data_IF_747182662266
#
_entry.id   IF_747182662266
#
_cell.length_a   1.000
_cell.length_b   1.000
_cell.length_c   1.000
_cell.angle_alpha   90.00
_cell.angle_beta   90.00
_cell.angle_gamma   90.00
#
_symmetry.space_group_name_H-M   'P 1'
#
loop_
_entity.id
_entity.type
_entity.pdbx_description
1 polymer ?
#
# COMPACT_ATOMS: atom_id res chain seq x y z
N UNK A 1 -12.75 -17.67 44.19
CA UNK A 1 -11.85 -16.92 43.39
C UNK A 1 -12.11 -17.10 41.95
N UNK A 2 -11.56 -15.78 41.61
CA UNK A 2 -11.81 -15.21 40.44
C UNK A 2 -10.76 -15.23 39.49
N UNK A 3 -10.09 -15.90 38.84
CA UNK A 3 -9.09 -15.69 38.33
C UNK A 3 -9.11 -15.24 36.62
N UNK A 4 -8.37 -14.33 36.04
CA UNK A 4 -8.25 -14.41 34.52
C UNK A 4 -6.97 -14.82 33.99
N UNK A 5 -6.89 -16.07 33.27
CA UNK A 5 -5.98 -16.26 32.31
C UNK A 5 -5.76 -15.21 31.18
N UNK A 6 -4.29 -14.57 30.99
CA UNK A 6 -3.63 -13.89 30.11
C UNK A 6 -2.34 -14.74 29.26
N UNK A 7 -2.63 -14.64 27.99
CA UNK A 7 -1.51 -15.16 27.40
C UNK A 7 -0.73 -14.01 26.54
N UNK A 8 0.71 -13.43 26.38
CA UNK A 8 1.34 -12.86 25.63
C UNK A 8 2.20 -13.36 25.18
N UNK A 9 2.22 -13.17 23.44
CA UNK A 9 3.07 -13.50 22.54
C UNK A 9 4.39 -13.23 22.97
N UNK A 10 5.46 -13.90 22.77
CA UNK A 10 6.58 -13.41 22.89
C UNK A 10 7.64 -13.52 21.90
N UNK A 11 7.65 -13.73 20.46
CA UNK A 11 8.32 -13.74 19.92
C UNK A 11 8.53 -15.28 18.50
N UNK A 12 9.16 -15.27 18.20
CA UNK A 12 9.88 -14.36 17.21
C UNK A 12 8.77 -13.81 16.19
N UNK A 13 9.31 -12.49 15.54
CA UNK A 13 8.14 -11.87 14.11
C UNK A 13 8.72 -13.18 13.30
N UNK A 14 7.36 -13.49 12.94
CA UNK A 14 7.14 -15.02 12.06
C UNK A 14 6.51 -14.02 10.52
N UNK A 15 6.38 -13.32 10.32
CA UNK A 15 6.13 -12.65 8.51
C UNK A 15 6.18 -10.74 8.67
N UNK A 16 6.23 -10.67 7.91
CA UNK A 16 6.39 -9.00 7.21
C UNK A 16 5.18 -8.97 5.77
N UNK A 17 4.26 -8.18 6.22
CA UNK A 17 3.31 -8.36 4.97
C UNK A 17 3.48 -7.15 4.45
N UNK A 18 4.36 -7.64 3.33
CA UNK A 18 4.26 -5.73 2.53
C UNK A 18 3.32 -5.19 1.48
N UNK A 19 3.36 -4.13 1.55
CA UNK A 19 2.48 -3.21 -0.08
C UNK A 19 3.60 -3.66 -1.12
N UNK A 20 3.13 -3.38 -2.74
CA UNK A 20 3.50 -3.39 -3.96
C UNK A 20 4.03 -2.21 -3.63
N UNK A 21 2.96 -0.88 -4.62
CA UNK A 21 3.53 -0.12 -4.95
C UNK A 21 3.73 1.12 -4.44
N UNK A 22 4.97 1.39 -4.26
CA UNK A 22 4.84 2.76 -3.53
C UNK A 22 5.89 2.10 -2.25
N UNK A 23 5.69 0.62 -1.79
CA UNK A 23 6.14 -0.03 -0.71
C UNK A 23 7.90 -0.99 -1.19
N UNK A 24 7.07 -1.97 -2.26
CA UNK A 24 8.50 -2.52 -2.59
C UNK A 24 8.99 -2.69 -4.26
N UNK A 25 8.08 -1.80 -5.17
CA UNK A 25 8.80 -1.51 -5.93
C UNK A 25 7.35 0.36 -6.70
N UNK A 26 7.51 0.67 -7.57
CA UNK A 26 7.35 2.42 -8.13
C UNK A 26 7.20 3.14 -6.97
N UNK A 27 8.51 3.59 -7.08
CA UNK A 27 8.96 4.89 -6.04
C UNK A 27 7.51 5.56 -6.70
N UNK A 28 7.56 6.58 -5.22
CA UNK A 28 5.83 7.46 -5.85
C UNK A 28 4.84 6.91 -6.39
N UNK A 29 4.60 5.43 -6.80
CA UNK A 29 3.36 4.68 -7.11
C UNK A 29 2.58 5.75 -7.85
N UNK A 30 3.35 5.59 -9.00
CA UNK A 30 3.07 6.35 -10.13
C UNK A 30 2.31 5.71 -11.13
N UNK A 31 2.51 4.64 -11.45
CA UNK A 31 1.34 3.80 -12.17
C UNK A 31 0.00 3.50 -12.16
N UNK A 32 -0.75 3.94 -11.28
CA UNK A 32 -2.35 4.19 -10.65
C UNK A 32 -1.99 5.08 -11.18
N UNK A 33 -1.76 6.32 -10.57
CA UNK A 33 -1.80 8.11 -10.84
C UNK A 33 -2.18 8.53 -12.16
N UNK A 34 -0.61 8.13 -12.64
CA UNK A 34 -1.08 8.18 -14.81
C UNK A 34 -2.12 7.93 -15.22
N UNK A 35 -2.48 6.52 -14.66
CA UNK A 35 -3.54 5.75 -15.27
C UNK A 35 -5.52 6.59 -14.75
N UNK A 36 -5.25 6.88 -13.99
CA UNK A 36 -6.70 7.67 -13.49
C UNK A 36 -6.89 8.93 -14.22
N UNK A 37 -5.66 9.69 -14.01
CA UNK A 37 -5.41 11.14 -15.26
C UNK A 37 -5.80 10.64 -16.43
N UNK A 38 -5.53 9.49 -17.40
CA UNK A 38 -5.79 9.56 -18.09
C UNK A 38 -7.32 8.71 -18.66
N UNK A 39 -8.04 8.03 -17.33
CA UNK A 39 -9.38 7.39 -18.22
C UNK A 39 -10.16 8.51 -17.84
N UNK A 40 -10.00 9.64 -16.72
CA UNK A 40 -10.67 10.98 -16.60
C UNK A 40 -10.86 11.56 -17.84
N UNK A 41 -9.43 11.74 -18.19
CA UNK A 41 -9.58 12.96 -19.75
C UNK A 41 -9.75 12.16 -21.20
N UNK A 42 -10.12 10.63 -20.79
CA UNK A 42 -10.83 9.84 -21.99
C UNK A 42 -12.60 10.35 -21.89
N UNK A 43 -12.85 10.79 -20.53
CA UNK A 43 -14.11 10.79 -20.10
C UNK A 43 -14.45 12.66 -20.41
N UNK A 44 -13.38 13.42 -20.91
CA UNK A 44 -13.36 15.24 -20.90
C UNK A 44 -13.43 15.38 -19.67
N UNK A 45 -12.69 14.66 -18.64
CA UNK A 45 -13.20 15.33 -17.03
C UNK A 45 -11.84 15.14 -16.24
N UNK A 46 -10.36 16.34 -16.92
CA UNK A 46 -9.22 16.40 -16.58
C UNK A 46 -9.22 16.19 -15.17
N UNK A 47 -8.06 15.02 -14.41
CA UNK A 47 -8.18 15.59 -12.92
C UNK A 47 -6.59 16.09 -12.72
N UNK A 48 -6.28 15.95 -11.61
CA UNK A 48 -5.05 16.45 -11.08
C UNK A 48 -4.01 14.96 -10.39
N UNK A 49 -3.52 14.87 -10.29
CA UNK A 49 -2.56 14.31 -9.94
C UNK A 49 -2.50 13.65 -8.40
N UNK A 50 -3.43 14.94 -7.53
CA UNK A 50 -3.50 15.25 -6.41
C UNK A 50 -4.95 14.26 -5.73
N UNK A 51 -6.04 14.82 -6.91
CA UNK A 51 -7.25 14.33 -7.04
C UNK A 51 -7.12 12.57 -7.45
N UNK A 52 -6.37 12.49 -8.08
CA UNK A 52 -6.17 10.84 -8.50
C UNK A 52 -5.22 9.97 -7.23
N UNK A 53 -4.86 10.77 -6.60
CA UNK A 53 -4.16 10.35 -5.53
C UNK A 53 -4.60 10.15 -4.19
N UNK A 54 -5.72 10.88 -3.78
CA UNK A 54 -6.27 11.16 -2.46
C UNK A 54 -6.82 9.83 -1.92
N UNK A 55 -7.69 8.69 -3.12
CA UNK A 55 -7.77 7.73 -2.40
C UNK A 55 -7.03 6.47 -2.67
N UNK A 56 -6.16 6.56 -2.86
CA UNK A 56 -5.37 5.58 -2.92
C UNK A 56 -5.08 4.04 -1.93
N UNK A 57 -4.66 3.05 -2.09
CA UNK A 57 -4.39 2.09 -1.70
C UNK A 57 -6.02 1.42 -1.87
N UNK A 58 -7.49 1.84 -2.33
CA UNK A 58 -8.48 1.27 -2.46
C UNK A 58 -8.34 0.36 -3.43
N UNK A 59 -9.45 -0.25 -3.67
CA UNK A 59 -9.68 -1.29 -4.56
C UNK A 59 -10.01 -0.42 -6.01
N UNK A 60 -9.98 -0.55 -7.12
CA UNK A 60 -9.78 0.63 -8.35
C UNK A 60 -10.98 1.00 -8.75
N UNK A 61 -11.70 -0.05 -8.71
CA UNK A 61 -13.35 0.76 -8.80
C UNK A 61 -13.94 1.27 -7.35
N UNK A 62 -13.76 0.96 -6.41
CA UNK A 62 -13.86 1.56 -5.48
C UNK A 62 -13.19 3.47 -5.57
N UNK A 63 -11.96 3.23 -6.12
CA UNK A 63 -10.91 4.18 -5.85
C UNK A 63 -11.51 5.49 -7.13
N UNK A 64 -12.34 4.78 -8.36
CA UNK A 64 -12.62 5.99 -9.51
C UNK A 64 -14.06 6.49 -8.49
N UNK A 65 -14.91 5.48 -8.69
CA UNK A 65 -16.38 6.36 -7.25
C UNK A 65 -15.72 7.21 -6.41
N UNK A 66 -14.63 7.29 -5.23
CA UNK A 66 -14.65 8.00 -4.52
C UNK A 66 -13.98 9.15 -5.76
N UNK A 67 -13.14 9.39 -6.33
CA UNK A 67 -12.68 9.80 -7.33
C UNK A 67 -13.91 10.97 -8.16
N UNK A 68 -15.02 10.54 -8.26
CA UNK A 68 -16.20 11.13 -8.63
C UNK A 68 -16.99 12.07 -7.80
N UNK A 69 -16.58 11.64 -6.48
CA UNK A 69 -17.19 11.74 -5.25
C UNK A 69 -16.79 13.03 -4.76
N UNK A 70 -15.67 13.51 -5.41
CA UNK A 70 -14.76 14.66 -4.92
C UNK A 70 -15.83 16.18 -5.75
N UNK A 71 -16.24 17.19 -4.58
CA UNK A 71 -16.47 17.82 -5.61
C UNK A 71 -16.28 18.65 -6.71
N UNK A 72 -14.72 19.20 -6.72
CA UNK A 72 -14.53 19.55 -7.75
C UNK A 72 -14.45 18.79 -9.20
N UNK A 73 -14.37 17.11 -8.92
CA UNK A 73 -14.81 16.27 -10.22
C UNK A 73 -15.77 16.38 -10.35
N UNK A 74 -16.79 16.17 -9.39
CA UNK A 74 -17.93 16.19 -9.58
C UNK A 74 -18.86 17.36 -10.40
N UNK A 75 -18.09 18.83 -10.18
CA UNK A 75 -18.48 19.56 -11.09
C UNK A 75 -18.46 19.48 -12.31
N UNK A 76 -17.14 19.37 -12.59
CA UNK A 76 -16.16 19.38 -13.76
C UNK A 76 -16.98 17.99 -14.88
N UNK A 77 -17.21 16.88 -14.41
CA UNK A 77 -18.50 16.36 -14.58
C UNK A 77 -19.91 16.76 -15.29
N UNK A 78 -20.61 17.01 -14.09
CA UNK A 78 -21.90 17.86 -14.20
C UNK A 78 -21.40 19.19 -15.69
N UNK A 79 -20.25 19.58 -15.98
CA UNK A 79 -20.50 20.47 -16.59
C UNK A 79 -20.54 20.10 -18.26
N UNK A 80 -19.66 18.88 -18.07
CA UNK A 80 -19.52 17.90 -19.24
C UNK A 80 -20.20 17.28 -19.87
N UNK A 81 -21.21 16.85 -19.08
CA UNK A 81 -21.96 15.56 -19.54
C UNK A 81 -23.53 16.14 -18.94
N UNK A 82 -23.95 17.09 -18.25
CA UNK A 82 -25.16 17.65 -18.10
C UNK A 82 -25.73 16.81 -17.22
N UNK A 83 -25.35 16.00 -15.97
CA UNK A 83 -25.65 14.95 -14.97
C UNK A 83 -24.81 14.44 -14.29
N UNK A 84 -24.92 14.03 -12.59
CA UNK A 84 -23.58 13.63 -11.93
C UNK A 84 -23.10 12.14 -12.84
N UNK A 85 -22.01 11.86 -12.11
CA UNK A 85 -21.73 10.49 -12.62
C UNK A 85 -22.66 9.56 -11.75
N UNK A 86 -22.73 8.19 -12.34
CA UNK A 86 -23.55 7.22 -12.24
C UNK A 86 -22.69 5.96 -11.92
N UNK A 87 -23.23 5.39 -11.21
CA UNK A 87 -22.52 3.46 -11.51
C UNK A 87 -22.10 2.63 -12.92
N UNK A 88 -23.08 3.40 -13.63
CA UNK A 88 -23.14 2.73 -14.68
C UNK A 88 -21.30 3.60 -15.47
N UNK A 89 -20.84 4.66 -15.50
CA UNK A 89 -19.74 5.95 -15.71
C UNK A 89 -18.87 4.98 -14.85
N UNK A 90 -19.11 4.66 -13.69
CA UNK A 90 -17.80 4.22 -12.55
C UNK A 90 -17.48 2.45 -13.11
N UNK A 91 -18.08 1.61 -13.58
CA UNK A 91 -17.97 0.26 -14.09
C UNK A 91 -17.55 1.18 -15.47
N UNK A 92 -17.95 1.56 -16.45
CA UNK A 92 -17.40 2.05 -17.77
C UNK A 92 -15.82 2.86 -17.70
N UNK A 93 -15.57 3.33 -16.72
CA UNK A 93 -14.07 3.83 -16.48
C UNK A 93 -13.26 2.96 -16.19
N UNK A 94 -14.01 1.88 -15.35
CA UNK A 94 -13.12 0.41 -14.61
C UNK A 94 -12.85 -0.02 -15.85
N UNK A 95 -13.45 -0.33 -16.53
CA UNK A 95 -13.07 -1.23 -18.07
C UNK A 95 -12.52 -0.64 -18.61
N UNK A 96 -12.21 0.75 -19.26
CA UNK A 96 -10.90 1.53 -19.49
C UNK A 96 -10.02 1.15 -18.71
N UNK A 97 -9.95 1.56 -17.41
CA UNK A 97 -8.95 1.29 -16.45
C UNK A 97 -7.74 -0.04 -16.67
N UNK A 98 -8.48 -0.63 -16.03
CA UNK A 98 -8.14 -2.02 -16.58
C UNK A 98 -7.12 -2.45 -17.84
N UNK A 99 -6.87 -2.03 -18.82
CA UNK A 99 -5.96 -2.53 -20.28
C UNK A 99 -5.18 -1.32 -20.19
N UNK A 100 -5.26 -0.23 -19.78
CA UNK A 100 -4.27 1.31 -19.12
C UNK A 100 -3.34 0.77 -18.52
N UNK A 101 -4.06 0.44 -17.24
CA UNK A 101 -3.04 0.04 -16.39
C UNK A 101 -2.15 -1.40 -16.55
N UNK A 102 -2.41 -2.30 -17.31
CA UNK A 102 -1.80 -3.24 -17.97
C UNK A 102 -0.74 -2.92 -18.90
N UNK A 103 -1.43 -1.96 -19.59
CA UNK A 103 -0.17 -1.57 -20.65
C UNK A 103 0.92 -0.93 -19.84
N UNK A 104 0.70 -0.52 -18.81
CA UNK A 104 1.78 0.98 -18.32
C UNK A 104 2.79 0.26 -17.14
N UNK A 105 2.53 -0.65 -16.52
CA UNK A 105 2.54 -1.52 -15.32
C UNK A 105 4.64 -1.81 -15.15
N UNK A 106 4.68 -2.46 -16.63
CA UNK A 106 6.34 -2.43 -16.75
C UNK A 106 6.99 -1.58 -16.46
N UNK A 107 6.50 0.34 -17.25
CA UNK A 107 7.28 1.01 -16.77
C UNK A 107 7.44 1.73 -15.57
N UNK A 108 6.87 0.88 -14.33
CA UNK A 108 7.06 1.29 -13.22
C UNK A 108 7.24 0.17 -12.19
N UNK A 109 7.81 -0.77 -12.76
CA UNK A 109 7.77 -1.52 -11.46
C UNK A 109 9.09 -2.03 -11.49
N UNK A 110 10.38 -0.89 -11.37
CA UNK A 110 11.24 -0.95 -10.73
C UNK A 110 11.13 -0.90 -8.90
N UNK A 111 11.91 -1.80 -8.66
CA UNK A 111 12.58 -2.05 -6.67
C UNK A 111 12.74 -0.89 -6.40
N UNK A 112 11.94 -0.88 -5.16
CA UNK A 112 12.47 0.70 -4.19
C UNK A 112 13.82 0.16 -4.03
N UNK A 113 14.56 1.19 -3.47
CA UNK A 113 16.21 0.68 -3.20
C UNK A 113 15.95 0.59 -2.03
N UNK A 114 16.85 -0.42 -1.05
CA UNK A 114 17.18 -0.92 -0.29
C UNK A 114 15.71 -2.58 -0.06
N UNK A 115 14.96 -2.66 -1.16
CA UNK A 115 14.12 -3.92 -1.07
C UNK A 115 14.71 -5.23 -0.85
N UNK A 116 15.66 -5.39 -1.53
CA UNK A 116 16.17 -7.09 -1.61
C UNK A 116 16.69 -7.29 -0.39
N UNK A 117 18.03 -6.01 0.24
CA UNK A 117 18.55 -6.21 1.39
C UNK A 117 17.99 -6.41 2.78
N UNK A 118 16.92 -5.71 2.62
CA UNK A 118 15.49 -5.61 3.85
C UNK A 118 14.76 -6.91 3.84
N UNK A 119 14.09 -7.65 2.42
CA UNK A 119 14.39 -8.89 2.33
C UNK A 119 14.82 -9.99 2.82
N UNK A 120 15.90 -9.54 2.49
CA UNK A 120 17.19 -10.47 2.69
C UNK A 120 17.39 -10.60 4.31
N UNK A 121 17.77 -9.48 5.37
CA UNK A 121 18.06 -9.65 6.34
C UNK A 121 16.79 -10.29 7.06
N UNK A 122 15.13 -10.07 6.72
CA UNK A 122 14.12 -10.77 7.30
C UNK A 122 13.99 -11.94 6.83
N UNK A 123 14.31 -12.60 5.98
CA UNK A 123 14.33 -14.13 5.44
C UNK A 123 15.45 -14.82 6.36
N UNK A 124 16.60 -14.32 6.47
CA UNK A 124 18.17 -14.35 7.43
C UNK A 124 17.25 -14.86 8.73
N UNK A 125 16.57 -14.29 9.24
CA UNK A 125 16.04 -13.57 11.11
C UNK A 125 15.01 -14.69 10.72
N UNK A 126 14.58 -15.71 9.60
CA UNK A 126 13.25 -16.67 9.38
C UNK A 126 12.00 -16.31 9.64
N UNK A 127 11.70 -14.72 9.33
CA UNK A 127 10.63 -14.15 8.65
C UNK A 127 10.10 -14.94 7.36
N UNK A 128 8.96 -14.99 6.97
CA UNK A 128 7.92 -15.10 6.01
C UNK A 128 7.41 -13.64 5.47
N UNK A 129 7.56 -13.90 4.01
CA UNK A 129 7.46 -12.43 3.28
C UNK A 129 5.78 -12.71 2.77
N UNK A 130 5.03 -11.69 3.31
CA UNK A 130 4.28 -11.81 3.04
C UNK A 130 3.41 -10.68 1.78
N UNK A 131 2.70 -10.42 1.24
CA UNK A 131 2.55 -9.31 0.31
C UNK A 131 0.63 -9.03 0.18
N UNK A 132 0.62 -8.22 0.69
CA UNK A 132 -1.00 -7.46 -0.19
C UNK A 132 -1.08 -6.42 -1.30
N UNK A 133 -2.28 -6.13 -1.77
CA UNK A 133 -2.59 -5.47 -3.10
C UNK A 133 -3.97 -4.97 -3.49
N UNK A 134 -4.08 -3.58 -3.69
CA UNK A 134 -5.13 -3.56 -4.42
C UNK A 134 -5.36 -3.19 -5.78
N UNK A 135 -4.27 -3.64 -6.57
CA UNK A 135 -4.34 -4.71 -7.91
C UNK A 135 -5.05 -6.02 -7.71
N UNK A 136 -5.75 -6.45 -8.99
CA UNK A 136 -6.47 -7.43 -9.22
C UNK A 136 -5.22 -8.79 -9.91
N UNK A 137 -5.21 -9.65 -9.78
CA UNK A 137 -4.78 -10.65 -10.09
C UNK A 137 -3.79 -10.47 -11.25
N UNK A 138 -4.51 -10.21 -12.44
CA UNK A 138 -3.86 -10.07 -13.62
C UNK A 138 -3.18 -9.04 -13.81
N UNK A 139 -3.11 -7.86 -13.17
CA UNK A 139 -2.03 -6.70 -13.07
C UNK A 139 -0.92 -7.82 -12.59
N UNK A 140 -1.44 -8.55 -11.17
CA UNK A 140 -0.32 -8.40 -10.04
C UNK A 140 0.45 -9.32 -10.88
N UNK A 141 0.42 -10.21 -11.85
CA UNK A 141 1.22 -10.83 -12.70
C UNK A 141 2.17 -10.65 -13.26
N UNK A 142 1.98 -9.08 -14.14
CA UNK A 142 3.08 -8.59 -14.58
C UNK A 142 4.17 -7.69 -13.72
N UNK A 143 3.62 -7.15 -12.17
CA UNK A 143 4.58 -6.85 -11.18
C UNK A 143 5.35 -7.97 -10.71
N UNK A 144 4.39 -9.42 -10.44
CA UNK A 144 5.36 -10.49 -10.18
C UNK A 144 6.44 -10.86 -11.13
N UNK A 145 6.04 -10.76 -12.27
CA UNK A 145 7.36 -11.16 -13.23
C UNK A 145 8.06 -10.44 -13.35
N UNK A 146 8.14 -9.22 -13.49
CA UNK A 146 8.81 -8.23 -13.27
C UNK A 146 9.87 -7.97 -11.97
N UNK A 147 9.30 -7.98 -10.58
CA UNK A 147 9.65 -7.90 -9.12
C UNK A 147 10.82 -9.44 -9.47
N UNK A 148 10.28 -10.59 -10.04
CA UNK A 148 10.83 -12.06 -10.05
C UNK A 148 12.53 -11.70 -11.08
N UNK A 149 11.97 -11.06 -12.14
CA UNK A 149 13.30 -10.86 -12.68
C UNK A 149 14.27 -10.00 -12.09
N UNK A 150 14.42 -9.17 -11.32
CA UNK A 150 14.74 -8.17 -10.03
C UNK A 150 15.31 -8.85 -8.86
N UNK A 151 14.84 -9.81 -8.88
CA UNK A 151 15.40 -10.94 -7.30
C UNK A 151 14.52 -10.43 -6.26
N UNK A 152 12.81 -10.24 -6.36
CA UNK A 152 12.28 -9.88 -5.39
C UNK A 152 11.17 -10.99 -5.59
N UNK A 153 11.26 -11.69 -5.07
CA UNK A 153 9.66 -12.72 -4.60
C UNK A 153 8.93 -13.49 -2.90
N UNK A 154 8.00 -12.29 -2.93
CA UNK A 154 7.08 -12.85 -1.33
C UNK A 154 7.08 -14.15 -1.75
N UNK A 155 6.69 -14.91 -0.63
CA UNK A 155 6.15 -16.39 -0.34
C UNK A 155 4.59 -16.38 -0.14
N UNK A 156 4.21 -15.53 -0.25
CA UNK A 156 2.11 -15.19 -0.51
C UNK A 156 2.07 -13.47 -0.84
N UNK A 157 1.11 -13.93 -2.52
CA UNK A 157 0.36 -12.54 -2.59
C UNK A 157 -0.88 -12.66 -2.27
N UNK A 158 -1.30 -12.02 -2.10
CA UNK A 158 -3.30 -11.72 -1.72
C UNK A 158 -3.22 -10.78 -2.32
N UNK A 159 -4.18 -10.44 -3.53
CA UNK A 159 -4.98 -9.32 -4.63
C UNK A 159 -6.18 -9.13 -3.55
N UNK A 160 -6.88 -7.89 -4.45
CA UNK A 160 -8.07 -7.42 -3.81
C UNK A 160 -8.91 -8.24 -4.33
N UNK A 161 -8.84 -9.22 -5.49
CA UNK A 161 -9.63 -10.09 -6.24
C UNK A 161 -9.81 -11.41 -5.39
N UNK A 162 -8.86 -11.52 -4.52
CA UNK A 162 -8.87 -12.98 -4.00
C UNK A 162 -9.72 -13.30 -2.61
N UNK A 163 -10.35 -11.88 -2.38
CA UNK A 163 -10.85 -11.64 -0.64
C UNK A 163 -12.26 -10.99 -0.92
N UNK A 164 -13.24 -11.09 -0.54
CA UNK A 164 -14.44 -10.85 -0.24
C UNK A 164 -14.44 -9.14 -0.42
N UNK A 165 -13.61 -8.37 0.79
CA UNK A 165 -13.35 -6.99 0.07
C UNK A 165 -11.41 -6.75 0.45
N UNK A 166 -11.17 -5.81 -0.08
CA UNK A 166 -9.41 -4.92 -0.38
C UNK A 166 -9.81 -3.96 0.95
N UNK A 167 -8.15 -3.23 0.53
CA UNK A 167 -8.54 -2.43 1.89
C UNK A 167 -9.42 -1.15 2.56
N UNK A 168 -9.97 -0.65 3.60
CA UNK A 168 -8.87 -1.20 4.92
C UNK A 168 -9.49 -2.38 5.58
N UNK A 169 -10.60 -3.42 4.82
CA UNK A 169 -10.61 -4.61 5.40
C UNK A 169 -9.49 -5.76 5.85
N UNK A 170 -9.12 -6.23 6.86
CA UNK A 170 -8.22 -7.17 7.21
C UNK A 170 -8.02 -8.14 6.46
N UNK A 171 -8.84 -8.19 5.36
CA UNK A 171 -8.90 -10.20 5.25
C UNK A 171 -7.65 -10.35 3.62
N UNK A 172 -7.33 -9.36 3.29
CA UNK A 172 -5.91 -10.06 2.87
C UNK A 172 -4.74 -9.80 3.52
N UNK A 173 -4.70 -9.51 4.84
CA UNK A 173 -3.57 -9.78 5.78
C UNK A 173 -4.42 -11.34 6.25
N UNK A 174 -4.52 -11.12 6.62
CA UNK A 174 -5.79 -12.39 7.26
C UNK A 174 -5.24 -13.95 6.37
N UNK A 175 -5.48 -13.49 4.64
CA UNK A 175 -5.30 -14.69 3.98
C UNK A 175 -3.88 -15.09 4.03
N UNK A 176 -2.85 -14.03 3.95
CA UNK A 176 -1.58 -14.22 4.33
C UNK A 176 -1.34 -14.93 5.16
N UNK A 177 -1.58 -14.52 6.59
CA UNK A 177 -1.35 -15.28 7.92
C UNK A 177 -1.82 -17.11 7.62
N UNK A 178 -2.83 -17.01 7.30
CA UNK A 178 -3.43 -18.25 6.82
C UNK A 178 -2.83 -19.25 5.72
N UNK A 179 -2.09 -18.10 4.24
CA UNK A 179 -0.95 -19.01 3.32
C UNK A 179 -0.11 -19.43 3.69
N UNK A 180 0.94 -18.63 5.06
CA UNK A 180 2.22 -18.41 5.39
C UNK A 180 2.21 -19.85 6.99
N UNK A 181 0.72 -20.19 7.22
CA UNK A 181 0.98 -20.79 8.56
C UNK A 181 1.44 -20.14 9.44
N UNK A 182 0.75 -18.63 10.02
CA UNK A 182 1.61 -17.82 11.02
C UNK A 182 0.60 -18.24 12.15
N UNK A 183 1.01 -18.53 13.11
CA UNK A 183 0.86 -19.17 14.94
C UNK A 183 0.13 -18.06 15.18
N UNK A 184 0.00 -16.89 15.05
CA UNK A 184 -0.96 -15.74 15.55
C UNK A 184 -0.58 -14.31 15.16
N UNK A 185 -1.19 -13.54 14.81
CA UNK A 185 -1.31 -12.57 14.05
C UNK A 185 -0.53 -11.32 14.99
N UNK A 186 -0.21 -10.95 15.98
CA UNK A 186 0.73 -10.19 16.82
C UNK A 186 2.12 -10.65 16.69
N UNK A 187 2.69 -11.89 15.85
CA UNK A 187 3.74 -11.88 15.25
C UNK A 187 4.10 -11.53 14.05
N UNK A 188 3.12 -10.56 13.10
CA UNK A 188 3.21 -9.70 12.09
C UNK A 188 3.56 -8.64 11.89
N UNK A 189 4.07 -7.95 10.98
CA UNK A 189 4.36 -6.45 10.45
C UNK A 189 3.64 -6.34 9.39
N UNK A 190 2.92 -5.47 9.27
CA UNK A 190 2.63 -4.79 7.99
C UNK A 190 3.20 -3.96 7.84
N UNK A 191 3.40 -3.12 6.29
CA UNK A 191 4.15 -2.53 6.06
C UNK A 191 3.31 -1.75 4.78
N UNK A 192 3.35 -0.79 4.62
CA UNK A 192 2.57 0.24 3.96
C UNK A 192 2.74 1.83 3.63
N UNK A 193 2.67 2.18 2.63
CA UNK A 193 2.59 3.50 1.74
C UNK A 193 1.56 4.72 2.09
N UNK A 194 0.24 3.73 2.35
CA UNK A 194 -1.36 4.31 2.39
C UNK A 194 -1.81 4.54 3.76
N UNK A 195 -2.38 5.07 3.93
CA UNK A 195 -3.46 5.25 5.21
C UNK A 195 -4.52 3.65 5.30
N UNK A 196 -5.12 3.54 4.08
CA UNK A 196 -5.98 2.29 4.07
C UNK A 196 -5.18 1.01 4.06
N UNK A 197 -4.09 1.17 3.90
CA UNK A 197 -3.14 -0.32 4.29
C UNK A 197 -2.54 -0.46 5.37
N UNK A 198 -2.41 0.73 6.07
CA UNK A 198 -1.71 1.02 7.68
C UNK A 198 -2.69 0.32 8.35
N UNK A 199 -4.25 1.22 8.08
CA UNK A 199 -5.90 0.52 8.63
C UNK A 199 -5.92 -1.32 8.82
N UNK A 200 -5.35 -1.57 7.41
CA UNK A 200 -5.68 -2.52 7.33
C UNK A 200 -4.80 -3.69 8.00
N UNK A 201 -3.68 -3.80 8.32
CA UNK A 201 -2.84 -3.90 9.35
C UNK A 201 -3.31 -3.73 10.61
N UNK A 202 -3.77 -2.76 11.28
CA UNK A 202 -4.43 -2.45 12.00
C UNK A 202 -5.63 -3.45 12.55
N UNK A 203 -6.52 -3.37 11.70
CA UNK A 203 -7.64 -4.12 11.37
C UNK A 203 -7.62 -5.66 11.52
N UNK A 204 -6.25 -6.49 11.25
CA UNK A 204 -5.84 -6.92 11.29
C UNK A 204 -5.36 -7.54 12.33
N UNK A 205 -4.99 -6.62 13.64
CA UNK A 205 -4.24 -7.21 14.84
C UNK A 205 -3.07 -7.23 14.36
N UNK A 206 -2.55 -6.66 13.56
CA UNK A 206 -0.36 -6.81 13.42
C UNK A 206 -0.53 -5.67 13.40
N UNK A 207 1.11 -5.71 13.94
CA UNK A 207 1.94 -4.64 14.07
C UNK A 207 2.06 -3.68 12.60
N UNK A 208 1.95 -2.41 12.26
CA UNK A 208 2.55 -1.33 11.56
C UNK A 208 3.12 -0.28 11.34
N UNK A 209 3.73 -0.48 10.16
CA UNK A 209 4.70 0.29 9.49
C UNK A 209 4.19 1.20 8.50
N UNK A 210 4.03 2.68 8.30
CA UNK A 210 4.20 3.08 7.56
C UNK A 210 5.25 3.71 6.78
N UNK A 211 4.89 4.09 5.30
CA UNK A 211 6.04 4.88 4.31
C UNK A 211 5.78 5.58 4.12
N UNK A 212 6.78 6.79 4.19
CA UNK A 212 6.46 8.38 4.57
C UNK A 212 6.99 8.59 3.27
N UNK A 213 8.09 8.57 2.11
CA UNK A 213 8.23 8.95 1.25
C UNK A 213 8.17 8.26 -0.25
N UNK A 214 8.82 6.65 -0.03
CA UNK A 214 8.90 6.02 -1.68
C UNK A 214 7.65 5.81 -2.13
N UNK A 215 6.39 6.26 -1.40
CA UNK A 215 4.74 5.89 -2.18
C UNK A 215 4.06 6.96 -2.21
N UNK A 216 2.59 6.80 -1.85
CA UNK A 216 1.70 7.51 -2.25
C UNK A 216 1.89 9.07 -1.94
N UNK A 217 1.72 8.79 -0.33
CA UNK A 217 2.47 10.59 0.52
C UNK A 217 3.05 11.47 -0.06
N UNK A 218 4.04 11.54 -0.63
CA UNK A 218 4.96 12.16 -1.18
C UNK A 218 4.70 11.79 -2.44
N UNK A 219 4.09 11.34 -3.43
CA UNK A 219 3.70 10.76 -5.18
C UNK A 219 4.66 11.34 -5.91
N UNK A 220 6.19 11.23 -5.73
CA UNK A 220 7.02 11.54 -6.66
C UNK A 220 8.04 10.77 -7.06
N UNK A 221 8.45 10.40 -8.17
CA UNK A 221 9.31 9.03 -8.94
C UNK A 221 10.60 9.78 -8.12
N UNK A 222 11.59 8.84 -8.08
CA UNK A 222 12.72 8.86 -7.65
C UNK A 222 13.81 10.36 -7.66
N UNK A 223 14.08 10.25 -9.08
CA UNK A 223 14.55 11.47 -9.18
C UNK A 223 14.05 12.63 -9.40
N UNK A 224 12.94 12.78 -9.08
CA UNK A 224 12.13 14.36 -8.56
C UNK A 224 12.58 14.56 -7.39
N UNK A 225 12.14 13.57 -6.50
CA UNK A 225 12.46 13.24 -5.24
C UNK A 225 13.67 13.64 -4.94
N UNK A 226 14.42 12.79 -5.15
CA UNK A 226 16.19 13.63 -4.51
C UNK A 226 16.21 15.11 -5.37
N UNK A 227 15.80 15.63 -6.56
CA UNK A 227 16.19 17.22 -7.04
C UNK A 227 15.55 17.82 -6.34
N UNK A 228 14.68 17.45 -5.31
CA UNK A 228 14.21 18.83 -4.43
C UNK A 228 14.95 18.98 -3.66
N UNK A 229 14.72 20.33 -3.18
CA UNK A 229 15.30 21.13 -2.43
C UNK A 229 15.07 20.64 -0.57
N UNK A 230 16.10 20.53 -0.36
CA UNK A 230 15.79 19.91 0.96
C UNK A 230 14.76 20.33 2.18
N UNK A 231 13.95 22.06 2.33
CA UNK A 231 13.27 22.49 2.62
C UNK A 231 11.71 21.71 2.00
N UNK A 232 11.19 21.86 1.11
CA UNK A 232 10.84 20.97 0.15
C UNK A 232 10.61 19.48 0.33
N UNK A 233 11.57 18.83 0.65
CA UNK A 233 11.38 17.77 1.24
C UNK A 233 10.89 17.20 2.58
N UNK A 234 11.48 18.35 3.44
CA UNK A 234 11.10 18.09 4.90
C UNK A 234 10.05 18.52 5.29
N UNK A 235 9.24 19.64 4.22
CA UNK A 235 7.85 19.67 4.42
C UNK A 235 6.68 18.79 3.80
N UNK A 236 7.03 17.96 2.80
CA UNK A 236 6.48 17.02 2.18
C UNK A 236 6.73 15.72 3.17
N UNK A 237 7.76 15.01 3.74
CA UNK A 237 8.45 14.19 4.58
C UNK A 237 7.20 14.23 6.26
N UNK A 238 7.78 15.97 6.69
CA UNK A 238 6.71 16.10 7.68
C UNK A 238 5.47 15.95 7.46
N UNK A 239 4.34 16.44 6.79
CA UNK A 239 2.99 15.99 5.83
C UNK A 239 2.70 14.51 5.79
N UNK A 240 3.24 14.10 5.33
CA UNK A 240 3.53 12.20 4.71
C UNK A 240 3.58 11.54 6.38
N UNK A 241 4.31 12.10 7.08
CA UNK A 241 4.43 11.42 8.62
C UNK A 241 3.24 11.77 9.62
N UNK A 242 3.04 12.58 9.55
CA UNK A 242 1.68 13.46 10.24
C UNK A 242 0.73 12.81 10.13
N UNK A 243 0.46 12.18 8.59
CA UNK A 243 -0.64 11.41 7.94
C UNK A 243 -0.45 10.31 8.43
N UNK A 244 0.54 9.32 8.44
CA UNK A 244 0.79 8.10 8.89
C UNK A 244 0.60 7.88 10.32
N UNK A 245 0.94 9.04 10.92
CA UNK A 245 0.91 8.92 12.58
C UNK A 245 -0.58 8.97 12.92
N UNK A 246 -1.51 9.57 12.20
CA UNK A 246 -2.80 10.17 12.97
C UNK A 246 -3.69 8.99 12.63
N UNK A 247 -3.28 7.91 11.21
CA UNK A 247 -4.07 6.57 10.85
C UNK A 247 -3.78 5.89 11.89
N UNK A 248 -2.58 5.61 12.93
CA UNK A 248 -2.17 4.80 14.20
C UNK A 248 -0.94 3.90 13.76
N UNK A 249 -0.57 4.61 12.33
CA UNK A 249 0.66 3.25 12.66
C UNK A 249 2.02 3.67 13.65
N UNK A 250 2.26 2.09 13.99
CA UNK A 250 3.11 1.89 14.79
C UNK A 250 4.26 2.67 14.72
N UNK A 251 4.76 2.70 13.32
CA UNK A 251 6.39 3.41 13.19
C UNK A 251 5.83 4.30 11.88
N UNK A 252 6.79 4.93 11.31
CA UNK A 252 6.91 5.67 10.00
C UNK A 252 7.98 5.66 9.76
N UNK A 253 8.85 5.54 9.05
CA UNK A 253 9.99 5.90 8.57
C UNK A 253 9.85 6.52 6.87
N UNK A 254 11.01 6.94 5.83
CA UNK A 254 10.85 7.08 4.75
C UNK A 254 10.76 6.36 3.46
N UNK A 255 11.58 5.14 3.90
CA UNK A 255 11.41 4.09 2.80
C UNK A 255 11.47 2.53 3.43
N UNK A 256 11.69 1.45 2.53
CA UNK A 256 11.58 -0.35 3.46
C UNK A 256 13.02 0.18 3.74
N UNK A 257 13.91 1.00 3.40
CA UNK A 257 15.23 0.43 3.07
C UNK A 257 15.74 1.15 5.17
N UNK A 258 14.64 1.99 5.52
CA UNK A 258 14.78 2.18 7.00
C UNK A 258 14.09 1.15 7.87
N UNK A 259 13.54 0.05 7.36
CA UNK A 259 12.84 -0.95 8.33
C UNK A 259 13.65 -1.13 9.15
N UNK A 260 14.44 -2.00 9.28
CA UNK A 260 15.16 -2.70 9.93
C UNK A 260 15.22 -2.51 11.36
N UNK A 261 15.75 -0.90 11.95
CA UNK A 261 15.06 -0.55 13.30
C UNK A 261 14.00 -0.60 13.93
N UNK A 262 12.40 -0.56 13.11
CA UNK A 262 11.19 -0.83 13.58
C UNK A 262 11.05 -2.07 13.83
N UNK A 263 11.71 -3.07 13.03
CA UNK A 263 11.84 -4.52 13.17
C UNK A 263 12.39 -4.69 14.88
N UNK A 264 13.30 -4.44 14.78
CA UNK A 264 14.25 -4.91 16.19
C UNK A 264 13.31 -4.42 17.02
N UNK A 265 13.13 -2.78 17.05
CA UNK A 265 12.09 -2.44 18.21
C UNK A 265 10.63 -3.30 18.32
N UNK A 266 10.11 -3.90 17.53
CA UNK A 266 8.87 -4.50 17.56
C UNK A 266 9.14 -5.99 17.97
N UNK A 267 10.29 -6.69 17.61
CA UNK A 267 10.49 -7.58 17.98
C UNK A 267 10.90 -7.56 19.74
N UNK A 268 11.20 -6.36 20.71
CA UNK A 268 11.70 -6.34 21.75
C UNK A 268 10.69 -5.87 22.09
N UNK A 269 9.62 -5.29 22.00
CA UNK A 269 8.51 -4.83 22.46
C UNK A 269 7.48 -6.41 22.72
N UNK A 270 7.18 -7.03 21.67
CA UNK A 270 6.60 -8.66 21.54
C UNK A 270 7.98 -9.20 22.86
N UNK A 271 9.18 -9.59 22.83
CA UNK A 271 9.50 -9.73 23.73
C UNK A 271 9.12 -9.79 25.27
N UNK A 272 9.19 -8.11 25.64
CA UNK A 272 8.26 -7.79 26.61
C UNK A 272 6.56 -7.90 27.21
N UNK A 273 6.19 -8.98 25.84
CA UNK A 273 4.26 -9.26 25.94
C UNK A 273 3.60 -7.97 25.57
N UNK A 274 4.43 -6.95 24.80
CA UNK A 274 3.48 -6.05 24.29
C UNK A 274 2.81 -6.42 22.77
N UNK A 275 1.37 -6.17 22.59
CA UNK A 275 0.80 -6.32 21.37
C UNK A 275 0.86 -4.99 20.45
N UNK A 276 0.27 -5.18 19.59
CA UNK A 276 -0.22 -4.25 18.90
C UNK A 276 -1.00 -3.58 19.76
#
# INVERSE_FOLDING_TARGET
MSFSYRRAYRGPIEAVLLDWAGTTMDFGCMAPAVVFVQVYERKKVPITIDEARAPMGAHKKVHIQKISQLDTVRRRWQDVHGRPPTDADVDAMFADFVPLQLACLSEYSKLIPGTLEVVAELRKRGAKIGSTTGYLTEMMKINRDDAKRQGYEPDSTVCASDVPAGRPYPYMCLQNAINLGITTVQSCVKVDDTVPGVEEGLNSGMWTVGLAVSGNEVGLPLQAWQALPEDQKALKRARAYTRMQQCGAHYVVDTIADLMPCIDDIQARIRRGETP
#
